data_IF_813568415567
#
_entry.id   IF_813568415567
#
_cell.length_a   1.000
_cell.length_b   1.000
_cell.length_c   1.000
_cell.angle_alpha   90.00
_cell.angle_beta   90.00
_cell.angle_gamma   90.00
#
_symmetry.space_group_name_H-M   'P 1'
#
loop_
_entity.id
_entity.type
_entity.pdbx_description
1 polymer ?
#
# COMPACT_ATOMS: atom_id res chain seq x y z
N UNK A 1 -3.97 11.74 -19.25
CA UNK A 1 -4.11 12.79 -18.45
C UNK A 1 -2.80 13.14 -18.03
N UNK A 2 -2.42 14.80 -18.61
CA UNK A 2 -1.16 15.60 -17.74
C UNK A 2 -1.35 15.87 -16.36
N UNK A 3 -0.60 15.69 -15.90
CA UNK A 3 -0.62 15.56 -14.11
C UNK A 3 -0.26 17.61 -13.92
N UNK A 4 -1.10 17.68 -13.41
CA UNK A 4 -0.96 19.82 -12.55
C UNK A 4 -0.14 19.83 -11.64
N UNK A 5 0.17 21.18 -11.72
CA UNK A 5 0.95 21.26 -10.61
C UNK A 5 -0.08 21.00 -9.15
N UNK A 6 -1.27 21.50 -8.94
CA UNK A 6 -1.72 20.81 -7.63
C UNK A 6 -1.70 19.17 -7.37
N UNK A 7 -1.40 18.26 -8.24
CA UNK A 7 -1.25 16.59 -8.21
C UNK A 7 0.20 16.60 -7.89
N UNK A 8 1.40 17.03 -8.64
CA UNK A 8 2.77 17.60 -7.54
C UNK A 8 2.74 17.54 -6.66
N UNK A 9 2.15 18.84 -6.21
CA UNK A 9 2.36 19.25 -4.77
C UNK A 9 1.59 17.95 -3.66
N UNK A 10 0.31 17.56 -3.95
CA UNK A 10 -0.56 16.66 -3.46
C UNK A 10 1.26 15.25 -3.25
N UNK A 11 1.30 14.93 -4.58
CA UNK A 11 2.25 13.71 -4.29
C UNK A 11 4.00 14.35 -3.93
N UNK A 12 4.47 15.56 -3.79
CA UNK A 12 5.61 15.55 -2.97
C UNK A 12 5.29 15.57 -1.44
N UNK A 13 3.87 16.22 -1.21
CA UNK A 13 3.16 15.68 0.40
C UNK A 13 3.65 14.62 0.55
N UNK A 14 3.04 13.34 0.03
CA UNK A 14 2.66 11.94 0.26
C UNK A 14 4.47 11.62 -0.15
N UNK A 15 5.25 12.28 -0.37
CA UNK A 15 6.35 11.76 -0.42
C UNK A 15 7.02 12.34 1.33
N UNK A 16 6.91 13.10 1.45
CA UNK A 16 7.48 13.92 2.75
C UNK A 16 7.37 13.32 3.78
N UNK A 17 5.51 13.01 3.86
CA UNK A 17 5.26 12.31 4.78
C UNK A 17 5.57 10.97 4.94
N UNK A 18 5.79 10.28 3.76
CA UNK A 18 6.78 8.68 3.66
C UNK A 18 8.10 8.77 4.05
N UNK A 19 8.59 9.36 3.33
CA UNK A 19 10.14 9.92 3.84
C UNK A 19 10.14 10.02 5.80
N UNK A 20 9.23 10.94 6.49
CA UNK A 20 9.51 11.51 7.96
C UNK A 20 9.06 9.68 8.26
N UNK A 21 8.01 8.79 8.00
CA UNK A 21 7.41 7.56 8.28
C UNK A 21 8.68 6.84 8.71
N UNK A 22 9.59 7.06 7.26
CA UNK A 22 10.81 5.88 6.76
C UNK A 22 12.28 6.14 8.45
N UNK A 23 12.06 7.80 8.42
CA UNK A 23 13.11 8.65 8.76
C UNK A 23 13.32 8.39 10.63
N UNK A 24 11.74 8.64 10.80
CA UNK A 24 11.39 8.67 11.94
C UNK A 24 10.33 7.80 13.15
N UNK A 25 9.31 7.85 12.18
CA UNK A 25 7.76 7.55 12.25
C UNK A 25 7.53 5.94 12.76
N UNK A 26 8.92 5.62 13.05
CA UNK A 26 9.11 3.99 13.27
C UNK A 26 10.00 3.60 14.13
N UNK A 27 11.06 4.19 14.84
CA UNK A 27 11.70 4.50 15.80
C UNK A 27 11.30 3.69 16.94
N UNK A 28 11.75 2.54 17.47
CA UNK A 28 11.45 2.46 18.93
C UNK A 28 11.01 1.15 18.92
N UNK A 29 10.83 0.47 17.28
CA UNK A 29 9.51 -0.86 16.90
C UNK A 29 11.16 -1.86 17.06
N UNK A 30 10.75 -3.05 16.67
CA UNK A 30 11.59 -4.13 16.60
C UNK A 30 12.01 -3.97 15.06
N UNK A 31 12.82 -4.82 14.96
CA UNK A 31 13.83 -4.65 13.83
C UNK A 31 13.05 -5.17 12.28
N UNK A 32 11.96 -6.26 12.53
CA UNK A 32 11.54 -6.58 11.59
C UNK A 32 10.22 -5.70 10.96
N UNK A 33 9.67 -4.96 12.04
CA UNK A 33 8.64 -3.86 11.79
C UNK A 33 9.49 -3.10 11.32
N UNK A 34 10.51 -2.40 11.78
CA UNK A 34 11.30 -1.39 11.19
C UNK A 34 11.67 -1.56 9.62
N UNK A 35 12.25 -2.57 9.41
CA UNK A 35 12.97 -2.94 8.29
C UNK A 35 10.99 -2.75 6.99
N UNK A 36 10.25 -3.95 7.62
CA UNK A 36 8.90 -3.89 6.96
C UNK A 36 8.60 -2.45 6.49
N UNK A 37 8.01 -1.66 7.41
CA UNK A 37 7.86 -0.71 6.97
C UNK A 37 8.84 0.69 6.58
N UNK A 38 9.83 0.61 6.83
CA UNK A 38 10.81 1.56 5.57
C UNK A 38 10.89 0.42 4.24
N UNK A 39 11.01 -0.48 4.13
CA UNK A 39 10.31 -0.93 2.78
C UNK A 39 9.07 -0.56 2.20
N UNK A 40 8.05 -0.56 3.02
CA UNK A 40 6.66 -0.27 2.55
C UNK A 40 6.51 1.31 1.55
N UNK A 41 7.09 2.14 3.45
CA UNK A 41 6.65 3.54 2.91
C UNK A 41 8.12 4.31 2.17
N UNK A 42 9.12 3.52 2.00
CA UNK A 42 10.15 3.51 1.14
C UNK A 42 9.80 3.38 -0.38
N UNK A 43 9.11 2.80 -0.92
CA UNK A 43 8.71 1.55 -2.03
C UNK A 43 7.26 3.22 -2.37
N UNK A 44 6.52 3.73 -1.61
CA UNK A 44 5.66 4.76 -1.87
C UNK A 44 6.17 5.86 -1.95
N UNK A 45 7.06 6.45 -1.27
CA UNK A 45 7.52 7.43 -1.46
C UNK A 45 8.50 7.46 -2.95
N UNK A 46 9.52 6.87 -3.30
CA UNK A 46 10.05 6.35 -4.73
C UNK A 46 8.66 6.33 -5.99
N UNK A 47 7.52 5.82 -5.53
CA UNK A 47 6.27 6.03 -6.28
C UNK A 47 5.89 6.86 -6.49
N UNK A 48 6.03 7.95 -5.49
CA UNK A 48 5.57 9.24 -5.36
C UNK A 48 6.19 10.09 -6.16
N UNK A 49 7.13 10.15 -6.18
CA UNK A 49 8.49 10.97 -6.83
C UNK A 49 8.39 10.38 -8.33
N UNK A 50 8.23 9.29 -8.37
CA UNK A 50 8.23 8.91 -10.21
C UNK A 50 6.93 9.35 -10.68
N UNK A 51 5.75 9.66 -10.21
CA UNK A 51 4.53 10.12 -10.64
C UNK A 51 4.74 11.54 -10.90
N UNK A 52 5.14 11.96 -10.28
CA UNK A 52 5.62 13.64 -10.14
C UNK A 52 7.11 13.87 -11.68
N UNK A 53 7.68 12.70 -12.01
CA UNK A 53 8.77 13.00 -12.90
C UNK A 53 8.18 12.47 -14.11
N UNK A 54 7.68 11.29 -14.14
CA UNK A 54 7.32 10.48 -15.16
C UNK A 54 6.11 10.68 -15.78
N UNK A 55 4.99 11.03 -14.73
CA UNK A 55 3.33 11.46 -15.37
C UNK A 55 2.77 10.35 -14.55
N UNK A 56 1.60 10.09 -15.05
CA UNK A 56 0.66 9.21 -14.84
C UNK A 56 0.39 7.88 -15.72
N UNK A 57 1.39 8.31 -16.62
CA UNK A 57 1.41 7.49 -17.53
C UNK A 57 2.29 6.14 -17.11
N UNK A 58 3.51 6.22 -16.12
CA UNK A 58 4.27 5.12 -15.58
C UNK A 58 3.21 3.94 -14.90
N UNK A 59 1.97 3.91 -14.29
CA UNK A 59 0.82 3.74 -13.25
C UNK A 59 0.39 2.13 -14.57
N UNK A 60 0.59 2.30 -15.77
CA UNK A 60 0.23 1.26 -17.30
C UNK A 60 1.63 0.05 -17.27
N UNK A 61 2.44 0.66 -16.58
CA UNK A 61 3.57 -0.45 -16.74
C UNK A 61 3.66 -1.55 -16.09
N UNK A 62 3.61 -2.85 -16.23
CA UNK A 62 3.86 -3.92 -15.58
C UNK A 62 4.33 -3.84 -14.26
N UNK A 63 5.78 -3.36 -14.47
CA UNK A 63 6.50 -3.47 -13.32
C UNK A 63 6.27 -2.61 -11.84
N UNK A 64 5.17 -1.20 -12.58
CA UNK A 64 5.11 -1.01 -11.44
C UNK A 64 3.81 -1.72 -10.57
N UNK A 65 3.24 -2.43 -11.48
CA UNK A 65 2.19 -3.64 -10.10
C UNK A 65 2.92 -4.56 -9.19
N UNK A 66 4.53 -5.05 -9.95
CA UNK A 66 5.18 -5.39 -9.16
C UNK A 66 5.91 -4.61 -7.69
N UNK A 67 6.28 -3.64 -8.64
CA UNK A 67 6.73 -2.73 -7.08
C UNK A 67 6.05 -2.18 -6.11
N UNK A 68 4.58 -1.82 -6.59
CA UNK A 68 3.03 -1.70 -5.91
C UNK A 68 3.07 -2.55 -4.89
N UNK A 69 3.32 -3.83 -5.13
CA UNK A 69 2.49 -5.13 -4.45
C UNK A 69 3.93 -4.71 -3.02
N UNK A 70 5.13 -4.22 -3.50
CA UNK A 70 5.02 -4.39 -1.81
C UNK A 70 4.91 -3.85 -0.71
N UNK A 71 4.32 -2.50 -1.27
CA UNK A 71 3.61 -1.59 -0.28
C UNK A 71 2.89 -2.33 0.63
N UNK A 72 1.39 -2.90 0.60
CA UNK A 72 1.06 -3.67 1.12
C UNK A 72 1.18 -4.96 1.91
N UNK A 73 2.62 -5.83 1.09
CA UNK A 73 2.85 -7.08 1.44
C UNK A 73 3.86 -6.54 2.66
N UNK A 74 4.41 -5.41 2.39
CA UNK A 74 5.60 -5.07 3.70
C UNK A 74 4.75 -4.52 4.98
N UNK A 75 4.05 -3.53 4.57
CA UNK A 75 3.19 -2.98 5.83
C UNK A 75 2.22 -4.02 6.77
N UNK A 76 1.64 -4.87 5.61
CA UNK A 76 0.62 -6.20 6.48
C UNK A 76 1.71 -6.96 7.45
N UNK A 77 3.08 -7.17 6.74
CA UNK A 77 4.38 -8.11 7.30
C UNK A 77 4.33 -7.12 8.89
N UNK A 78 4.82 -6.22 8.74
CA UNK A 78 5.22 -5.67 9.52
C UNK A 78 4.06 -5.12 11.22
N UNK A 79 2.50 -5.02 10.65
CA UNK A 79 1.31 -5.42 11.42
C UNK A 79 1.42 -6.54 12.30
N UNK A 80 1.58 -7.68 11.62
CA UNK A 80 1.55 -9.01 12.11
C UNK A 80 2.22 -9.38 12.62
N UNK A 81 3.99 -8.64 12.58
CA UNK A 81 4.87 -8.51 13.47
C UNK A 81 4.59 -8.51 14.30
N UNK A 82 4.35 -7.03 15.31
CA UNK A 82 4.12 -6.39 16.14
C UNK A 82 2.98 -7.09 17.03
N UNK A 83 1.95 -7.56 16.44
CA UNK A 83 0.37 -7.65 16.92
C UNK A 83 -0.03 -8.97 17.34
N UNK A 84 0.68 -9.99 16.07
CA UNK A 84 0.11 -11.43 15.93
C UNK A 84 1.41 -12.50 15.92
N UNK A 85 1.99 -12.63 17.21
CA UNK A 85 3.54 -13.43 17.40
C UNK A 85 3.47 -14.70 16.99
N UNK A 86 2.21 -15.75 17.04
CA UNK A 86 1.85 -16.87 16.58
C UNK A 86 1.86 -17.07 14.83
N UNK A 87 1.46 -15.92 14.31
CA UNK A 87 1.71 -15.33 13.17
C UNK A 87 2.95 -15.48 12.19
N UNK A 88 3.79 -14.74 13.09
CA UNK A 88 5.11 -14.10 12.09
C UNK A 88 5.93 -14.88 11.19
N UNK A 89 6.06 -16.16 11.21
CA UNK A 89 6.68 -17.06 10.68
C UNK A 89 5.62 -17.39 9.29
N UNK A 90 4.32 -17.80 9.44
CA UNK A 90 3.44 -18.12 8.34
C UNK A 90 3.13 -17.05 7.21
N UNK A 91 3.27 -15.93 8.06
CA UNK A 91 2.72 -14.59 7.40
C UNK A 91 4.08 -14.17 6.27
N UNK A 92 5.16 -14.17 7.12
CA UNK A 92 6.26 -13.79 6.24
C UNK A 92 6.82 -14.99 5.48
N UNK A 93 6.37 -16.42 5.17
CA UNK A 93 6.35 -17.12 4.31
C UNK A 93 5.29 -16.88 3.48
N UNK A 94 4.31 -16.51 3.71
CA UNK A 94 2.98 -15.89 2.34
C UNK A 94 3.42 -14.63 2.19
N UNK A 95 4.02 -13.38 2.66
CA UNK A 95 4.86 -12.54 1.99
C UNK A 95 5.73 -12.79 1.04
N UNK A 96 6.83 -13.64 1.31
CA UNK A 96 7.96 -14.07 0.34
C UNK A 96 7.45 -14.78 -0.85
N UNK A 97 6.64 -15.69 -0.51
CA UNK A 97 6.15 -16.93 -1.59
C UNK A 97 5.28 -15.43 -2.31
N UNK A 98 4.06 -15.01 -1.65
CA UNK A 98 3.37 -14.34 -2.44
C UNK A 98 3.78 -13.01 -3.16
N UNK A 99 4.77 -12.51 -3.45
CA UNK A 99 5.72 -11.54 -3.85
C UNK A 99 6.22 -12.16 -4.75
N UNK A 100 6.68 -13.15 -4.90
CA UNK A 100 7.47 -14.34 -6.22
C UNK A 100 6.56 -14.98 -6.84
N UNK A 101 5.39 -15.16 -6.15
CA UNK A 101 4.19 -15.64 -7.11
C UNK A 101 3.96 -14.49 -8.12
N UNK A 102 3.97 -13.35 -7.50
CA UNK A 102 3.75 -12.15 -8.49
C UNK A 102 5.02 -11.86 -9.45
N UNK A 103 5.67 -11.90 -8.97
CA UNK A 103 7.02 -11.44 -10.23
C UNK A 103 6.82 -12.76 -11.11
N UNK A 104 6.74 -13.86 -11.33
CA UNK A 104 6.89 -14.88 -12.03
C UNK A 104 5.62 -14.81 -12.48
N UNK A 105 3.92 -14.26 -12.13
CA UNK A 105 2.93 -14.48 -12.95
C UNK A 105 3.07 -13.13 -13.43
N UNK A 106 3.74 -12.66 -13.85
CA UNK A 106 3.97 -10.81 -14.02
C UNK A 106 4.84 -10.84 -15.20
N UNK A 107 6.16 -11.51 -15.19
CA UNK A 107 7.23 -11.24 -15.95
C UNK A 107 7.28 -12.35 -17.01
N UNK A 108 6.42 -13.34 -16.81
CA UNK A 108 6.12 -14.72 -17.47
C UNK A 108 4.71 -14.24 -18.20
N UNK A 109 5.28 -14.50 -19.65
CA UNK A 109 3.83 -14.71 -20.33
C UNK A 109 2.95 -15.66 -20.63
N UNK A 110 2.08 -15.90 -19.20
CA UNK A 110 1.12 -16.74 -18.78
C UNK A 110 -0.08 -16.11 -19.42
N UNK A 111 -0.94 -16.69 -20.14
CA UNK A 111 -2.22 -16.45 -20.88
C UNK A 111 -3.79 -16.79 -19.51
N UNK A 112 -4.25 -16.07 -19.48
CA UNK A 112 -5.51 -15.89 -18.77
C UNK A 112 -6.08 -15.51 -17.49
N UNK A 113 -6.27 -15.99 -17.10
CA UNK A 113 -6.73 -14.95 -15.38
C UNK A 113 -5.95 -15.27 -14.33
N UNK A 114 -4.95 -16.31 -14.25
CA UNK A 114 -4.18 -16.80 -13.17
C UNK A 114 -3.28 -15.65 -12.95
N UNK A 115 -2.41 -14.75 -13.59
CA UNK A 115 -1.90 -13.23 -13.00
C UNK A 115 -3.06 -12.21 -12.22
N UNK A 116 -4.14 -12.22 -12.54
CA UNK A 116 -4.62 -11.20 -11.90
C UNK A 116 -5.25 -11.85 -10.51
N UNK A 117 -5.67 -13.65 -10.70
CA UNK A 117 -5.97 -14.11 -8.99
C UNK A 117 -5.08 -14.35 -8.50
N UNK A 118 -3.64 -14.49 -8.88
CA UNK A 118 -3.04 -14.52 -7.70
C UNK A 118 -3.09 -12.72 -7.12
N UNK A 119 -2.49 -11.92 -8.10
CA UNK A 119 -2.34 -10.52 -7.93
C UNK A 119 -3.47 -10.47 -6.33
N UNK A 120 -5.09 -11.18 -6.78
CA UNK A 120 -6.15 -10.34 -6.10
C UNK A 120 -5.57 -11.13 -4.72
N UNK A 121 -5.68 -12.19 -4.80
CA UNK A 121 -5.68 -12.98 -3.48
C UNK A 121 -4.06 -12.38 -2.57
N UNK A 122 -3.02 -12.12 -3.11
CA UNK A 122 -2.07 -11.41 -2.71
C UNK A 122 -2.32 -10.15 -1.69
N UNK A 123 -2.85 -9.69 -2.48
CA UNK A 123 -3.16 -7.97 -2.22
C UNK A 123 -4.12 -7.78 -1.73
N UNK A 124 -5.28 -9.19 -1.46
CA UNK A 124 -6.91 -9.06 -0.75
C UNK A 124 -6.29 -9.35 0.35
N UNK A 125 -5.42 -10.47 0.91
CA UNK A 125 -4.94 -10.31 2.10
C UNK A 125 -4.31 -9.41 2.97
N UNK A 126 -3.37 -8.75 2.45
CA UNK A 126 -2.54 -8.30 2.69
C UNK A 126 -3.54 -6.74 3.06
N UNK A 127 -4.36 -5.99 2.19
CA UNK A 127 -4.98 -5.24 2.77
C UNK A 127 -6.26 -5.27 3.52
N UNK A 128 -6.82 -6.72 3.48
CA UNK A 128 -7.52 -6.66 4.84
C UNK A 128 -6.95 -6.79 6.02
N UNK A 129 -5.59 -7.34 6.10
CA UNK A 129 -4.97 -7.45 7.09
C UNK A 129 -4.65 -5.66 7.63
N UNK A 130 -4.30 -4.95 6.63
CA UNK A 130 -3.44 -3.32 6.84
C UNK A 130 -4.86 -2.74 7.86
N UNK A 131 -6.59 -2.95 6.53
CA UNK A 131 -7.71 -2.48 7.47
C UNK A 131 -8.16 -2.93 8.61
N UNK A 132 -8.06 -4.18 9.01
CA UNK A 132 -8.59 -4.81 9.82
C UNK A 132 -8.04 -4.85 11.14
N UNK A 133 -7.03 -5.01 11.20
CA UNK A 133 -6.15 -5.66 12.21
C UNK A 133 -5.68 -4.12 13.13
N UNK A 134 -5.26 -3.09 12.67
CA UNK A 134 -5.49 -1.88 13.33
C UNK A 134 -7.24 -1.57 14.41
N UNK A 135 -8.09 -1.73 13.05
CA UNK A 135 -9.18 -1.15 13.93
C UNK A 135 -10.08 -2.13 14.59
N UNK A 136 -9.59 -3.40 14.43
CA UNK A 136 -10.02 -4.21 15.25
C UNK A 136 -9.02 -4.01 16.63
N UNK A 137 -8.00 -3.80 16.99
CA UNK A 137 -7.24 -3.65 18.08
C UNK A 137 -7.70 -2.54 18.70
N UNK A 138 -7.58 -1.64 17.90
CA UNK A 138 -8.14 -0.24 18.64
C UNK A 138 -9.20 -0.35 18.90
N UNK A 139 -10.52 -1.12 18.88
CA UNK A 139 -11.73 -1.22 19.12
C UNK A 139 -11.56 -2.37 20.36
N UNK A 140 -11.07 -3.00 20.47
CA UNK A 140 -10.85 -3.80 21.66
C UNK A 140 -10.01 -3.00 22.68
N UNK A 141 -9.58 -2.45 22.48
CA UNK A 141 -8.76 -1.41 23.60
C UNK A 141 -7.35 -1.75 23.81
N UNK A 142 -7.23 -3.06 22.70
CA UNK A 142 -5.52 -3.20 22.79
C UNK A 142 -4.46 -2.35 22.53
N UNK A 143 -4.68 -1.54 21.51
CA UNK A 143 -3.91 -0.15 21.18
C UNK A 143 -4.64 0.62 21.15
N UNK A 144 -4.20 1.98 21.42
CA UNK A 144 -4.94 3.44 21.25
C UNK A 144 -5.76 3.47 20.28
N UNK A 145 -6.99 3.79 20.67
CA UNK A 145 -8.36 4.63 19.20
C UNK A 145 -7.16 5.13 18.00
N UNK A 146 -6.53 5.95 18.42
CA UNK A 146 -5.77 6.43 17.12
C UNK A 146 -5.36 5.94 16.15
N UNK A 147 -4.82 4.35 16.84
CA UNK A 147 -4.42 3.32 15.49
C UNK A 147 -5.13 3.06 14.52
N UNK A 148 -6.40 3.01 14.84
CA UNK A 148 -7.30 3.22 13.75
C UNK A 148 -7.44 4.14 12.16
N UNK A 149 -6.46 5.02 12.60
CA UNK A 149 -6.07 5.66 11.28
C UNK A 149 -4.94 4.81 10.22
N UNK A 150 -4.43 3.75 10.69
CA UNK A 150 -3.47 2.87 10.26
C UNK A 150 -4.93 2.12 8.79
N UNK A 151 -5.87 1.49 9.87
CA UNK A 151 -7.12 0.78 8.89
C UNK A 151 -7.41 1.60 8.06
N UNK A 152 -8.00 2.97 8.63
CA UNK A 152 -8.44 3.45 7.18
C UNK A 152 -7.41 4.45 6.10
N UNK A 153 -6.33 4.00 6.51
CA UNK A 153 -5.29 4.11 5.29
C UNK A 153 -5.30 3.33 4.66
N UNK A 154 -5.25 1.44 5.18
CA UNK A 154 -6.19 0.63 4.58
C UNK A 154 -6.64 0.57 3.68
N UNK A 155 -8.05 1.28 4.55
CA UNK A 155 -9.60 1.01 3.71
C UNK A 155 -9.66 1.94 2.07
N UNK A 156 -8.30 3.11 2.48
CA UNK A 156 -8.02 4.09 1.32
C UNK A 156 -7.21 3.62 0.10
N UNK A 157 -6.07 2.98 0.37
CA UNK A 157 -5.18 2.36 -0.81
C UNK A 157 -6.30 0.85 -1.19
N UNK A 158 -6.78 0.46 -0.39
CA UNK A 158 -7.71 -0.65 -0.73
C UNK A 158 -9.12 -0.17 -1.94
N UNK A 159 -9.29 0.94 -1.85
CA UNK A 159 -10.72 1.77 -2.55
C UNK A 159 -9.56 1.90 -3.75
N UNK A 160 -8.54 2.75 -3.81
CA UNK A 160 -8.00 2.85 -4.91
C UNK A 160 -7.71 1.68 -5.74
N UNK A 161 -6.74 0.66 -5.19
CA UNK A 161 -6.67 0.09 -5.64
C UNK A 161 -7.61 -1.05 -6.14
N UNK A 162 -9.07 -1.28 -5.77
CA UNK A 162 -10.34 -1.29 -6.42
C UNK A 162 -11.15 -1.09 -7.58
N UNK A 163 -10.83 0.44 -7.64
CA UNK A 163 -11.17 1.30 -8.50
C UNK A 163 -10.13 1.07 -10.10
N UNK A 164 -8.78 1.27 -10.19
CA UNK A 164 -7.57 0.65 -10.94
C UNK A 164 -8.04 -0.38 -11.39
N UNK A 165 -8.24 -1.58 -10.55
CA UNK A 165 -8.60 -3.35 -11.01
C UNK A 165 -9.71 -3.54 -11.59
N UNK A 166 -10.61 -2.66 -11.34
CA UNK A 166 -12.12 -2.12 -12.25
C UNK A 166 -11.73 -1.75 -13.72
N UNK A 167 -10.92 -0.72 -13.62
CA UNK A 167 -10.62 0.40 -14.73
C UNK A 167 -9.57 -0.99 -15.93
N UNK A 168 -8.86 -1.49 -15.02
CA UNK A 168 -7.65 -2.69 -15.88
C UNK A 168 -8.72 -3.29 -16.59
N UNK A 169 -9.59 -4.30 -15.69
CA UNK A 169 -10.75 -5.01 -15.98
C UNK A 169 -11.68 -5.03 -17.49
N UNK A 170 -12.02 -3.64 -17.62
CA UNK A 170 -12.82 -3.18 -18.94
C UNK A 170 -14.22 -2.99 -18.24
N UNK A 171 -14.37 -2.92 -17.17
CA UNK A 171 -15.88 -2.88 -16.27
C UNK A 171 -15.54 -1.55 -15.71
N UNK A 172 -15.04 -0.59 -15.60
CA UNK A 172 -14.59 0.70 -14.86
C UNK A 172 -15.78 1.18 -14.22
N UNK A 173 -15.63 1.53 -12.21
CA UNK A 173 -16.58 1.65 -11.96
C UNK A 173 -16.71 3.51 -12.04
N UNK A 174 -15.82 3.76 -12.07
CA UNK A 174 -15.92 5.41 -12.60
C UNK A 174 -14.78 5.81 -13.82
N UNK A 175 -14.80 6.55 -14.47
CA UNK A 175 -14.22 7.01 -15.50
C UNK A 175 -12.56 6.88 -15.02
N UNK A 176 -11.90 6.66 -16.33
CA UNK A 176 -10.51 6.47 -15.70
C UNK A 176 -9.68 7.96 -15.50
N UNK A 177 -10.50 9.27 -16.27
CA UNK A 177 -9.61 10.62 -15.76
C UNK A 177 -10.57 11.03 -14.46
N UNK A 178 -11.98 10.36 -13.89
CA UNK A 178 -11.84 10.45 -12.67
C UNK A 178 -10.93 10.01 -11.52
N UNK A 179 -10.84 8.67 -12.12
CA UNK A 179 -9.50 7.77 -10.83
C UNK A 179 -8.38 8.54 -10.81
N UNK A 180 -7.80 9.00 -11.94
CA UNK A 180 -6.40 9.57 -12.00
C UNK A 180 -6.44 11.24 -11.62
N UNK A 181 -7.59 12.03 -11.32
CA UNK A 181 -7.45 13.07 -10.83
C UNK A 181 -8.24 12.90 -9.24
N UNK A 182 -8.27 11.91 -8.84
CA UNK A 182 -8.17 11.70 -7.29
C UNK A 182 -7.41 11.00 -6.59
N UNK A 183 -6.45 10.51 -7.67
CA UNK A 183 -4.86 9.93 -6.78
C UNK A 183 -4.09 10.19 -6.32
N UNK A 184 -3.73 11.44 -6.71
CA UNK A 184 -2.93 12.16 -5.82
C UNK A 184 -3.36 12.61 -4.35
N UNK A 185 -5.10 13.38 -4.26
CA UNK A 185 -5.46 13.05 -2.76
C UNK A 185 -5.60 12.08 -1.96
N UNK A 186 -6.15 11.23 -3.03
CA UNK A 186 -6.26 9.91 -2.38
C UNK A 186 -4.84 9.35 -1.32
N UNK A 187 -3.65 9.54 -2.38
CA UNK A 187 -2.31 9.05 -1.67
C UNK A 187 -1.91 9.40 -0.49
N UNK A 188 -1.85 10.91 -0.49
CA UNK A 188 -1.75 11.99 0.33
C UNK A 188 -3.04 11.69 1.63
N UNK A 189 -3.86 11.40 1.88
CA UNK A 189 -4.69 10.58 2.98
C UNK A 189 -4.74 9.66 3.62
N UNK A 190 -4.65 8.78 2.26
CA UNK A 190 -3.91 7.56 3.21
C UNK A 190 -2.21 7.44 3.79
N UNK A 191 -1.58 8.16 3.17
CA UNK A 191 -0.54 8.01 3.90
C UNK A 191 -0.46 8.99 5.48
N UNK A 192 -1.23 10.12 5.45
CA UNK A 192 -1.56 10.79 6.57
C UNK A 192 -2.58 10.22 7.36
N UNK A 193 -3.14 9.48 7.25
CA UNK A 193 -3.62 8.04 7.44
C UNK A 193 -2.54 6.99 9.03
N UNK A 194 -1.74 6.66 8.01
CA UNK A 194 -0.87 5.62 8.39
C UNK A 194 0.14 6.79 8.95
N UNK A 195 0.49 7.52 8.75
CA UNK A 195 1.52 8.55 9.71
C UNK A 195 1.03 8.81 11.32
N UNK A 196 -0.19 9.37 11.35
CA UNK A 196 -0.96 9.37 12.26
C UNK A 196 -0.92 8.24 13.27
N UNK A 197 -1.39 7.04 12.25
CA UNK A 197 -2.01 6.21 12.95
C UNK A 197 -0.61 5.45 13.71
N UNK A 198 0.14 5.20 13.44
CA UNK A 198 1.51 5.21 13.59
C UNK A 198 1.64 6.17 15.07
N UNK A 199 1.80 7.53 14.99
CA UNK A 199 2.37 8.28 16.07
C UNK A 199 1.51 8.31 17.05
N UNK A 200 -0.06 7.70 17.71
CA UNK A 200 -0.89 7.28 18.09
C UNK A 200 -1.17 5.95 18.27
N UNK A 201 -0.53 5.27 18.35
CA UNK A 201 -0.39 3.72 18.26
C UNK A 201 -0.49 3.58 19.61
#
# INVERSE_FOLDING_TARGET
>A
MKISPLDRILLLLTGLLAAYQVAVGINGLGAVPITAYTIGFGVLLVAGLLLIILGFEVLDSPIVVIVSTIIPLAISLGLVWEHLAAWRTPYLVFTLGGFLAIVLTRSLPLKGKLPTIVLAVIHGVAGMIIFLLPTILAAQGVTRPGFALVGLGGALIGLGGLLLSFLKAGKPILPRTTILRILPALLLLMTAAFVAGFALA
#
